data_IF_208423711877
#
_entry.id   IF_208423711877
#
_cell.length_a   1.000
_cell.length_b   1.000
_cell.length_c   1.000
_cell.angle_alpha   90.00
_cell.angle_beta   90.00
_cell.angle_gamma   90.00
#
_symmetry.space_group_name_H-M   'P 1'
#
loop_
_entity.id
_entity.type
_entity.pdbx_description
1 polymer ?
#
# COMPACT_ATOMS: atom_id res chain seq x y z
N UNK A 1 -2.28 -1.24 -11.84
CA UNK A 1 -1.22 -1.86 -10.82
C UNK A 1 -2.03 -3.43 -11.10
N UNK A 2 -2.90 -3.25 -10.90
CA UNK A 2 -3.61 -5.53 -11.26
C UNK A 2 -3.42 -5.87 -12.40
N UNK A 3 -2.95 -5.08 -13.61
CA UNK A 3 -3.38 -6.12 -14.77
C UNK A 3 -4.64 -6.00 -15.44
N UNK A 4 -5.64 -5.96 -14.19
CA UNK A 4 -6.90 -5.63 -14.74
C UNK A 4 -7.87 -4.55 -15.54
N UNK A 5 -8.30 -5.12 -16.33
CA UNK A 5 -9.11 -3.59 -16.99
C UNK A 5 -10.13 -3.54 -15.83
N UNK A 6 -10.68 -2.26 -15.45
CA UNK A 6 -11.45 -2.04 -14.95
C UNK A 6 -12.24 -0.34 -15.46
N UNK A 7 -13.45 -0.43 -15.47
CA UNK A 7 -14.77 0.46 -16.76
C UNK A 7 -14.40 1.98 -15.93
N UNK A 8 -13.65 2.92 -16.67
CA UNK A 8 -13.57 4.26 -16.16
C UNK A 8 -14.72 4.74 -17.01
N UNK A 9 -15.74 5.19 -16.14
CA UNK A 9 -16.76 6.71 -16.90
C UNK A 9 -16.57 7.49 -16.30
N UNK A 10 -16.75 9.07 -16.26
CA UNK A 10 -17.36 10.32 -15.79
C UNK A 10 -18.65 9.94 -15.59
N UNK A 11 -18.66 9.63 -14.42
CA UNK A 11 -19.80 9.24 -13.16
C UNK A 11 -19.74 9.23 -12.23
N UNK A 12 -20.80 9.85 -11.12
CA UNK A 12 -20.82 9.73 -10.30
C UNK A 12 -21.02 8.11 -10.10
N UNK A 13 -20.18 7.82 -8.60
CA UNK A 13 -20.63 6.06 -8.89
C UNK A 13 -19.97 5.42 -9.67
N UNK A 14 -18.60 5.60 -10.04
CA UNK A 14 -18.06 4.67 -11.80
C UNK A 14 -17.94 3.31 -11.11
N UNK A 15 -17.38 3.30 -10.04
CA UNK A 15 -16.62 1.88 -8.78
C UNK A 15 -17.99 1.87 -8.16
N UNK A 16 -19.44 1.32 -8.51
CA UNK A 16 -20.55 0.15 -7.64
C UNK A 16 -20.43 -0.59 -6.84
N UNK A 17 -18.69 -1.65 -7.15
CA UNK A 17 -18.90 -2.63 -6.95
C UNK A 17 -17.25 -3.15 -6.21
N UNK A 18 -16.83 -3.75 -5.26
CA UNK A 18 -15.97 -3.47 -4.97
C UNK A 18 -14.87 -4.07 -5.91
N UNK A 19 -13.36 -3.53 -6.58
CA UNK A 19 -12.63 -3.96 -7.86
C UNK A 19 -11.99 -5.33 -6.76
N UNK A 20 -11.55 -6.03 -6.58
CA UNK A 20 -10.40 -7.06 -6.37
C UNK A 20 -9.50 -7.26 -7.33
N UNK A 21 -8.42 -6.10 -7.38
CA UNK A 21 -7.11 -6.57 -8.14
C UNK A 21 -5.96 -7.13 -7.28
N UNK A 22 -5.25 -8.19 -7.92
CA UNK A 22 -3.53 -8.52 -7.46
C UNK A 22 -2.57 -7.75 -7.59
N UNK A 23 -1.87 -7.35 -6.78
CA UNK A 23 -0.10 -6.42 -6.90
C UNK A 23 0.66 -7.34 -6.96
N UNK A 24 0.82 -8.24 -6.21
CA UNK A 24 1.79 -9.33 -5.75
C UNK A 24 1.39 -11.00 -6.19
N UNK A 25 1.61 -11.92 -6.66
CA UNK A 25 1.50 -13.49 -5.92
C UNK A 25 1.72 -14.02 -5.03
N UNK A 26 2.69 -13.19 -4.16
CA UNK A 26 3.42 -13.77 -2.44
C UNK A 26 3.70 -12.51 -1.83
N UNK A 27 4.07 -12.10 -0.80
CA UNK A 27 2.70 -12.69 -0.08
C UNK A 27 1.49 -12.14 -1.14
N UNK A 28 0.48 -12.43 -0.93
CA UNK A 28 -0.75 -11.98 -1.40
C UNK A 28 -1.46 -10.26 -1.35
N UNK A 29 -0.66 -9.52 -2.13
CA UNK A 29 -1.43 -7.86 -2.00
C UNK A 29 -2.69 -7.57 -3.10
N UNK A 30 -3.83 -7.76 -1.79
CA UNK A 30 -4.93 -7.57 -2.78
C UNK A 30 -5.24 -5.98 -2.54
N UNK A 31 -5.77 -5.60 -3.64
CA UNK A 31 -6.15 -4.26 -4.02
C UNK A 31 -7.83 -4.62 -4.22
N UNK A 32 -8.76 -3.57 -3.39
CA UNK A 32 -10.00 -3.13 -3.35
C UNK A 32 -9.89 -1.36 -3.73
N UNK A 33 -10.97 -1.48 -4.97
CA UNK A 33 -10.72 -0.58 -5.49
C UNK A 33 -12.45 -0.09 -4.59
N UNK A 34 -12.31 0.68 -3.92
CA UNK A 34 -13.89 1.52 -2.93
C UNK A 34 -14.37 2.27 -3.59
N UNK A 35 -15.93 2.82 -3.55
CA UNK A 35 -16.55 3.81 -3.38
C UNK A 35 -15.28 5.30 -2.56
N UNK A 36 -15.26 6.00 -3.43
CA UNK A 36 -14.41 7.59 -2.95
C UNK A 36 -15.15 8.19 -1.46
N UNK A 37 -14.76 8.79 -1.06
CA UNK A 37 -15.14 9.88 -0.23
C UNK A 37 -16.34 10.59 -1.11
N UNK A 38 -17.19 10.78 -0.46
CA UNK A 38 -18.72 11.85 -0.76
C UNK A 38 -18.94 12.38 0.11
N UNK A 39 -18.84 13.79 -0.11
CA UNK A 39 -19.21 14.86 0.99
C UNK A 39 -20.73 15.12 0.51
N UNK A 40 -21.35 15.07 1.30
CA UNK A 40 -23.03 15.47 1.99
C UNK A 40 -23.88 14.32 1.10
N UNK A 41 -23.24 13.10 1.55
CA UNK A 41 -24.22 11.31 1.68
C UNK A 41 -26.18 11.57 1.95
N UNK A 42 -26.73 11.43 1.38
CA UNK A 42 -28.21 11.43 1.41
C UNK A 42 -28.23 10.24 2.87
N UNK A 43 -29.19 10.53 3.67
CA UNK A 43 -28.88 10.33 5.20
C UNK A 43 -29.49 8.71 5.07
N UNK A 44 -30.36 8.12 3.55
CA UNK A 44 -30.48 6.60 3.67
C UNK A 44 -29.81 5.82 2.76
N UNK A 45 -28.54 6.42 1.87
CA UNK A 45 -27.64 5.62 1.46
C UNK A 45 -26.25 5.89 2.53
N UNK A 46 -26.25 6.23 3.58
CA UNK A 46 -25.48 6.37 4.52
C UNK A 46 -24.33 5.13 4.97
N UNK A 47 -26.23 4.51 5.54
CA UNK A 47 -25.50 3.26 6.04
C UNK A 47 -25.52 1.78 5.20
N UNK A 48 -25.94 2.05 4.05
CA UNK A 48 -25.25 1.25 2.81
C UNK A 48 -23.84 1.67 2.61
N UNK A 49 -23.44 2.36 2.80
CA UNK A 49 -21.77 3.33 2.50
C UNK A 49 -21.07 3.04 3.73
N UNK A 50 -21.89 3.31 5.45
CA UNK A 50 -21.39 2.74 6.13
C UNK A 50 -20.47 1.08 6.54
N UNK A 51 -21.02 0.28 5.73
CA UNK A 51 -20.62 -0.59 5.52
C UNK A 51 -19.56 -1.12 4.67
N UNK A 52 -19.65 -0.62 3.80
CA UNK A 52 -18.36 -0.70 2.36
C UNK A 52 -16.98 -0.10 2.56
N UNK A 53 -17.68 1.39 3.39
CA UNK A 53 -16.16 2.22 3.96
C UNK A 53 -15.94 1.29 5.32
N UNK A 54 -16.82 0.89 6.27
CA UNK A 54 -15.75 0.08 7.40
C UNK A 54 -15.16 -1.07 6.76
N UNK A 55 -15.70 -1.62 5.69
CA UNK A 55 -14.86 -2.66 4.94
C UNK A 55 -13.10 -2.51 4.57
N UNK A 56 -13.37 -0.95 4.04
CA UNK A 56 -12.05 -0.23 3.59
C UNK A 56 -11.13 0.03 4.68
N UNK A 57 -12.03 0.61 5.92
CA UNK A 57 -10.74 0.82 6.91
C UNK A 57 -10.47 -0.31 7.75
N UNK A 58 -10.73 -1.24 7.64
CA UNK A 58 -10.01 -2.81 8.37
C UNK A 58 -8.78 -3.36 6.75
N UNK A 59 -8.09 -2.40 6.30
CA UNK A 59 -7.49 -2.78 5.20
C UNK A 59 -6.06 -2.38 5.80
N UNK A 60 -4.89 -3.49 5.29
CA UNK A 60 -3.38 -3.52 5.95
C UNK A 60 -3.19 -2.09 5.72
N UNK A 61 -3.50 -0.79 4.53
CA UNK A 61 -2.95 0.16 3.89
C UNK A 61 -4.16 0.83 2.97
N UNK A 62 -4.58 2.01 3.77
CA UNK A 62 -5.08 2.91 3.13
C UNK A 62 -4.43 3.71 2.13
N UNK A 63 -4.86 3.70 0.65
CA UNK A 63 -4.71 4.73 -0.78
C UNK A 63 -5.45 5.57 -0.48
N UNK A 64 -5.45 7.10 -0.65
CA UNK A 64 -6.37 8.23 -0.86
C UNK A 64 -5.87 8.42 -2.33
N UNK A 65 -6.70 8.53 -3.11
CA UNK A 65 -6.09 8.86 -4.35
C UNK A 65 -6.59 10.38 -4.68
N UNK A 66 -5.76 11.65 -4.90
CA UNK A 66 -6.52 12.83 -5.27
C UNK A 66 -5.94 13.15 -6.49
N UNK A 67 -7.37 13.66 -7.52
CA UNK A 67 -6.69 14.61 -8.54
C UNK A 67 -5.99 15.95 -8.05
N UNK A 68 -4.92 15.75 -8.74
CA UNK A 68 -3.89 17.14 -8.47
C UNK A 68 -4.43 18.24 -9.36
N UNK A 69 -5.40 17.91 -10.51
CA UNK A 69 -5.55 18.88 -11.92
C UNK A 69 -6.97 19.68 -11.16
N UNK A 70 -7.68 19.05 -9.84
CA UNK A 70 -8.71 19.63 -9.27
C UNK A 70 -8.26 21.65 -9.06
N UNK A 71 -8.74 22.56 -9.02
CA UNK A 71 -8.47 24.29 -8.44
C UNK A 71 -7.88 24.07 -7.23
N UNK A 72 -7.13 24.63 -6.77
CA UNK A 72 -6.66 24.64 -5.54
C UNK A 72 -8.10 24.98 -4.35
N UNK A 73 -8.58 25.40 -4.45
CA UNK A 73 -9.81 25.39 -3.73
C UNK A 73 -10.85 24.22 -3.48
N UNK A 74 -11.14 23.47 -4.91
CA UNK A 74 -11.34 22.18 -4.35
C UNK A 74 -10.64 21.05 -4.15
N UNK A 75 -9.66 20.96 -4.66
CA UNK A 75 -8.41 20.26 -3.95
C UNK A 75 -8.07 20.46 -2.18
N UNK A 76 -8.11 21.58 -1.92
CA UNK A 76 -8.33 21.76 -0.34
C UNK A 76 -9.02 21.19 0.30
N UNK A 77 -10.72 21.16 -0.32
CA UNK A 77 -12.08 21.07 -0.17
C UNK A 77 -12.21 19.12 -0.26
N UNK A 78 -11.96 18.63 -0.84
CA UNK A 78 -11.98 17.01 -0.79
C UNK A 78 -10.66 16.64 -0.02
N UNK A 79 -9.63 17.38 0.12
CA UNK A 79 -8.73 16.68 0.81
C UNK A 79 -9.07 16.79 2.42
N UNK A 80 -9.94 18.39 2.73
CA UNK A 80 -10.29 18.23 4.13
C UNK A 80 -11.35 17.33 4.70
N UNK A 81 -12.18 17.37 3.51
CA UNK A 81 -13.42 16.18 3.46
C UNK A 81 -12.99 15.28 4.09
N UNK A 82 -11.96 14.26 2.97
CA UNK A 82 -11.38 12.55 3.27
C UNK A 82 -11.03 12.76 4.66
N UNK A 83 -9.84 14.10 4.61
CA UNK A 83 -9.31 13.66 6.44
C UNK A 83 -10.00 14.10 7.10
N UNK A 84 -11.35 14.60 7.70
CA UNK A 84 -12.19 14.31 8.44
C UNK A 84 -13.06 13.50 8.39
N UNK A 85 -13.35 12.29 7.46
CA UNK A 85 -14.24 11.21 7.29
C UNK A 85 -13.18 10.01 7.90
N UNK A 86 -11.75 10.19 7.38
CA UNK A 86 -10.68 8.96 7.68
C UNK A 86 -10.58 9.21 9.67
N UNK A 87 -10.50 10.16 9.94
CA UNK A 87 -10.07 10.99 11.48
C UNK A 87 -11.53 10.49 12.08
N UNK A 88 -12.88 10.80 11.13
CA UNK A 88 -14.47 10.76 12.51
C UNK A 88 -14.44 8.99 12.84
N UNK A 89 -13.93 8.34 11.83
CA UNK A 89 -13.86 6.53 11.65
C UNK A 89 -12.76 5.83 11.83
N UNK A 90 -11.33 6.05 11.72
CA UNK A 90 -10.09 5.95 12.09
C UNK A 90 -9.96 6.23 13.66
N UNK A 91 -10.71 7.16 14.20
CA UNK A 91 -10.38 7.37 15.77
C UNK A 91 -11.76 7.36 16.42
N UNK A 92 -11.77 6.27 17.04
CA UNK A 92 -12.21 6.46 18.33
C UNK A 92 -11.31 7.67 18.90
N UNK A 93 -12.63 9.12 19.56
CA UNK A 93 -12.20 9.98 19.72
C UNK A 93 -11.23 10.51 21.07
N UNK A 94 -10.40 9.56 21.38
CA UNK A 94 -8.86 9.86 22.44
C UNK A 94 -7.85 9.46 22.06
N UNK A 95 -7.67 8.95 20.61
CA UNK A 95 -6.26 8.84 20.32
C UNK A 95 -5.59 9.61 18.74
N UNK A 96 -5.60 11.05 19.12
CA UNK A 96 -5.13 12.06 17.98
C UNK A 96 -3.53 11.75 17.95
N UNK A 97 -2.62 10.98 18.64
CA UNK A 97 -1.27 11.32 18.62
C UNK A 97 -0.79 10.15 17.85
N UNK A 98 -0.19 10.35 16.76
CA UNK A 98 0.33 9.70 15.50
C UNK A 98 -0.29 9.84 14.48
N UNK A 99 -0.56 10.53 13.47
CA UNK A 99 -0.73 10.08 11.97
C UNK A 99 0.11 9.26 11.56
N UNK A 100 1.96 8.68 11.70
CA UNK A 100 2.65 8.43 11.37
C UNK A 100 2.58 6.77 11.48
N UNK A 101 1.95 6.45 12.29
CA UNK A 101 1.84 4.93 12.65
C UNK A 101 0.28 4.64 11.48
N UNK A 102 -0.33 5.45 11.32
CA UNK A 102 -1.05 5.02 10.39
C UNK A 102 -0.72 4.41 8.82
N UNK A 103 -1.07 3.38 8.82
CA UNK A 103 -0.81 3.32 7.15
C UNK A 103 -2.48 3.29 6.57
N UNK A 104 -1.66 5.09 6.23
CA UNK A 104 -2.50 6.15 5.12
C UNK A 104 -1.79 6.33 4.28
N UNK A 105 -1.44 5.75 3.07
CA UNK A 105 -0.80 6.77 1.66
C UNK A 105 -1.71 8.14 1.04
N UNK A 106 -1.00 8.87 0.92
CA UNK A 106 -1.63 10.01 -0.05
C UNK A 106 -1.04 9.87 -1.89
N UNK A 107 -1.35 10.09 -2.59
CA UNK A 107 -0.97 9.47 -3.59
C UNK A 107 -1.83 11.11 -4.86
N UNK A 108 -1.15 11.96 -5.36
CA UNK A 108 -1.31 12.85 -6.46
C UNK A 108 -1.68 12.10 -7.79
N UNK A 109 -2.94 11.94 -8.44
CA UNK A 109 -2.59 11.66 -9.70
C UNK A 109 -2.88 12.59 -10.81
N UNK A 110 -2.98 11.70 -12.13
CA UNK A 110 -3.40 13.06 -13.05
C UNK A 110 -1.98 14.02 -13.25
N UNK A 111 -0.97 14.22 -12.99
CA UNK A 111 -0.01 14.92 -12.46
C UNK A 111 1.02 15.70 -14.15
N UNK A 112 0.27 15.05 -15.32
CA UNK A 112 0.99 15.40 -16.52
C UNK A 112 0.83 16.31 -16.86
N UNK A 113 -0.25 17.47 -16.55
CA UNK A 113 -0.37 18.29 -17.04
C UNK A 113 0.06 19.65 -15.88
N UNK A 114 0.47 19.32 -14.85
CA UNK A 114 1.09 20.31 -13.85
C UNK A 114 2.32 20.39 -14.50
N UNK A 115 2.95 22.28 -13.64
CA UNK A 115 4.31 22.33 -13.60
C UNK A 115 4.80 22.03 -12.38
N UNK A 116 6.20 21.95 -12.30
CA UNK A 116 6.90 21.54 -10.43
C UNK A 116 6.61 22.82 -9.74
N UNK A 117 5.92 23.72 -9.99
CA UNK A 117 6.03 24.97 -9.48
C UNK A 117 3.97 24.30 -8.78
N UNK A 118 3.22 24.10 -9.90
CA UNK A 118 1.69 24.02 -8.85
C UNK A 118 2.14 21.90 -8.11
N UNK A 119 2.54 21.17 -8.57
CA UNK A 119 2.55 20.20 -7.93
C UNK A 119 3.44 20.23 -7.17
N UNK A 120 4.21 21.28 -6.39
CA UNK A 120 4.60 21.46 -5.24
C UNK A 120 3.76 22.16 -4.06
N UNK A 121 3.06 22.96 -4.56
CA UNK A 121 2.05 23.56 -4.04
C UNK A 121 0.74 22.65 -3.50
N UNK A 122 0.45 21.49 -4.51
CA UNK A 122 -0.34 20.43 -4.23
C UNK A 122 0.05 19.54 -2.74
N UNK A 123 1.38 19.47 -3.41
CA UNK A 123 2.13 18.48 -2.25
C UNK A 123 1.87 19.13 -0.62
N UNK A 124 2.14 20.20 -0.71
CA UNK A 124 2.57 21.10 0.26
C UNK A 124 0.79 21.27 1.14
N UNK A 125 0.24 21.41 0.32
CA UNK A 125 -1.82 21.55 1.04
C UNK A 125 -1.42 20.02 1.17
N UNK A 126 -1.23 19.11 0.95
CA UNK A 126 -1.33 17.14 1.30
C UNK A 126 -0.57 17.30 2.55
N UNK A 127 0.31 17.47 2.68
CA UNK A 127 1.04 17.46 4.21
C UNK A 127 0.70 18.56 5.28
N UNK A 128 0.34 19.85 5.33
CA UNK A 128 -0.15 20.42 6.39
C UNK A 128 -1.97 19.34 6.55
N UNK A 129 -2.37 18.62 5.89
CA UNK A 129 -3.69 17.88 6.11
C UNK A 129 -2.71 16.11 6.44
N UNK A 130 -2.01 16.36 7.04
CA UNK A 130 -1.25 15.39 7.59
C UNK A 130 -0.86 14.06 6.97
N UNK A 131 -0.81 14.35 5.93
CA UNK A 131 -0.08 13.13 4.90
C UNK A 131 1.41 13.32 4.54
N UNK A 132 2.74 12.91 5.35
CA UNK A 132 3.65 13.48 5.45
C UNK A 132 4.42 13.37 4.02
N UNK A 133 3.94 12.19 3.47
CA UNK A 133 4.81 12.03 2.22
C UNK A 133 3.93 11.88 0.95
N UNK A 134 3.14 12.99 0.18
CA UNK A 134 2.56 12.73 -0.86
C UNK A 134 3.30 11.91 -1.90
N UNK A 135 3.21 11.03 -2.33
CA UNK A 135 3.24 10.64 -4.22
C UNK A 135 2.64 11.24 -4.97
N UNK A 136 3.45 11.59 -5.97
CA UNK A 136 3.30 11.58 -7.49
C UNK A 136 2.71 10.79 -8.22
N UNK A 137 1.75 10.90 -9.09
CA UNK A 137 1.84 9.65 -10.05
C UNK A 137 1.00 10.17 -11.16
N UNK A 138 1.51 9.90 -12.64
CA UNK A 138 0.53 9.82 -13.74
C UNK A 138 0.15 8.16 -14.37
N UNK A 139 -0.69 7.63 -14.27
CA UNK A 139 -1.67 6.45 -15.05
C UNK A 139 -1.24 6.29 -16.36
N UNK A 140 -1.42 7.06 -16.97
CA UNK A 140 -1.12 7.41 -18.63
C UNK A 140 -0.25 7.83 -19.25
N UNK A 141 0.87 8.26 -18.79
CA UNK A 141 2.01 8.46 -18.50
C UNK A 141 2.83 7.89 -17.95
N UNK A 142 2.82 6.66 -17.41
CA UNK A 142 3.55 5.66 -16.51
C UNK A 142 4.23 6.63 -15.22
N UNK A 143 3.69 7.73 -14.82
CA UNK A 143 4.64 8.37 -14.25
C UNK A 143 4.99 7.93 -12.67
N UNK A 144 5.78 7.82 -12.04
CA UNK A 144 6.08 7.78 -10.58
C UNK A 144 5.45 6.51 -9.75
N UNK A 145 5.18 5.62 -11.32
CA UNK A 145 4.05 4.38 -10.86
C UNK A 145 5.47 3.42 -10.14
N UNK A 146 6.33 2.94 -10.38
CA UNK A 146 7.52 2.29 -9.61
C UNK A 146 7.54 2.58 -8.55
N UNK A 147 7.83 4.16 -8.30
CA UNK A 147 8.10 4.37 -6.76
C UNK A 147 6.92 4.50 -5.62
N UNK A 148 5.56 4.62 -6.50
CA UNK A 148 4.56 4.99 -5.49
C UNK A 148 4.17 2.76 -5.33
N UNK A 149 4.38 2.35 -6.33
CA UNK A 149 4.64 0.38 -5.75
C UNK A 149 5.70 0.38 -4.60
N UNK A 150 6.73 0.67 -4.48
CA UNK A 150 7.70 0.45 -3.72
C UNK A 150 7.68 1.10 -2.41
N UNK A 151 6.84 2.22 -2.25
CA UNK A 151 5.90 2.99 -0.94
C UNK A 151 5.09 2.02 -0.28
N UNK A 152 4.23 1.84 -1.44
CA UNK A 152 3.62 0.75 -0.92
C UNK A 152 3.72 -0.48 -0.22
N UNK A 153 4.04 -1.15 -0.56
CA UNK A 153 5.48 -2.73 -0.35
C UNK A 153 5.85 -2.23 0.93
N UNK A 154 6.74 -1.22 1.28
CA UNK A 154 7.57 -0.50 2.02
C UNK A 154 6.92 -0.57 3.29
N UNK A 155 5.28 0.15 2.66
CA UNK A 155 4.24 0.41 4.33
C UNK A 155 3.83 -1.24 4.68
N UNK A 156 3.75 -1.75 3.44
CA UNK A 156 3.11 -3.25 4.07
C UNK A 156 3.37 -3.73 4.60
N UNK A 157 5.05 -4.10 4.43
CA UNK A 157 6.11 -5.11 5.08
C UNK A 157 7.38 -4.81 5.54
N UNK A 158 7.25 -3.24 5.86
CA UNK A 158 8.84 -2.99 6.06
C UNK A 158 9.99 -2.91 4.96
N UNK A 159 10.78 -2.79 5.26
CA UNK A 159 11.85 -3.31 4.57
C UNK A 159 12.20 -4.31 3.89
N UNK A 160 12.97 -4.41 2.61
CA UNK A 160 13.50 -5.85 2.50
C UNK A 160 14.40 -6.44 3.12
N UNK A 161 14.74 -7.49 3.07
CA UNK A 161 15.69 -8.16 4.15
C UNK A 161 16.44 -8.82 3.00
N UNK A 162 17.40 -9.25 3.14
CA UNK A 162 18.78 -10.16 2.68
C UNK A 162 18.45 -11.06 3.72
N UNK A 163 18.06 -12.27 3.38
CA UNK A 163 17.92 -13.86 4.20
C UNK A 163 18.74 -14.53 3.43
N UNK A 164 19.95 -15.59 4.55
CA UNK A 164 21.14 -16.43 3.95
C UNK A 164 20.19 -17.74 4.22
N UNK A 165 20.45 -18.92 3.21
CA UNK A 165 19.31 -20.04 3.60
C UNK A 165 20.63 -20.78 3.64
N UNK A 166 21.21 -21.54 4.64
CA UNK A 166 21.90 -22.56 4.59
C UNK A 166 22.12 -23.92 4.12
N UNK A 167 22.92 -24.35 3.22
CA UNK A 167 22.83 -25.82 3.11
C UNK A 167 23.69 -26.93 4.07
N UNK A 168 22.71 -28.28 4.17
CA UNK A 168 23.02 -29.11 4.51
C UNK A 168 22.91 -30.02 4.12
N UNK A 169 23.60 -31.27 4.34
CA UNK A 169 23.12 -32.50 3.76
C UNK A 169 22.30 -33.67 4.81
N UNK A 170 22.30 -32.84 6.09
CA UNK A 170 21.74 -33.25 7.12
C UNK A 170 20.33 -32.73 7.45
N UNK A 171 19.44 -33.19 7.50
CA UNK A 171 17.91 -32.83 8.50
C UNK A 171 17.01 -32.22 7.31
N UNK A 172 16.36 -31.51 7.16
CA UNK A 172 15.50 -30.75 6.05
C UNK A 172 16.28 -29.84 5.20
N UNK A 173 15.45 -30.31 3.72
CA UNK A 173 16.23 -29.56 2.70
C UNK A 173 16.59 -28.25 2.34
N UNK A 174 17.00 -27.01 1.86
CA UNK A 174 17.21 -26.39 1.66
C UNK A 174 15.76 -25.58 0.63
N UNK A 175 15.32 -26.57 0.07
CA UNK A 175 14.52 -26.26 -0.71
C UNK A 175 13.26 -25.94 0.00
N UNK A 176 13.18 -26.38 1.30
CA UNK A 176 11.90 -26.63 2.54
C UNK A 176 11.97 -25.47 3.00
N UNK A 177 13.07 -24.88 3.48
CA UNK A 177 13.46 -23.44 4.02
C UNK A 177 13.28 -22.44 2.89
N UNK A 178 13.42 -22.41 2.06
CA UNK A 178 12.67 -21.51 0.30
C UNK A 178 11.94 -21.72 0.42
N UNK A 179 10.87 -22.86 0.60
CA UNK A 179 9.43 -22.55 0.46
C UNK A 179 8.94 -21.94 1.38
N UNK A 180 9.39 -21.88 2.78
CA UNK A 180 9.21 -21.47 4.17
C UNK A 180 9.10 -19.70 3.70
N UNK A 181 9.92 -19.22 3.19
CA UNK A 181 9.99 -17.68 2.67
C UNK A 181 9.30 -17.39 1.75
N UNK A 182 8.49 -18.33 0.63
CA UNK A 182 7.96 -17.81 -0.47
C UNK A 182 6.55 -17.97 0.19
N UNK A 183 6.45 -18.68 1.27
CA UNK A 183 4.88 -18.56 1.92
C UNK A 183 4.42 -16.98 2.68
N UNK A 184 5.79 -16.59 3.40
CA UNK A 184 6.34 -15.58 4.35
C UNK A 184 6.13 -14.71 3.72
N UNK A 185 7.02 -14.16 2.35
CA UNK A 185 6.90 -12.99 1.83
C UNK A 185 7.23 -12.63 0.31
N UNK A 186 8.05 -11.83 0.21
CA UNK A 186 8.02 -11.67 -1.22
C UNK A 186 9.61 -11.52 -1.77
N UNK A 187 9.20 -12.52 -2.44
CA UNK A 187 10.95 -12.77 -2.97
C UNK A 187 10.86 -11.87 -4.45
N UNK A 188 12.14 -10.79 -4.40
CA UNK A 188 12.52 -9.99 -5.33
C UNK A 188 13.89 -10.94 -6.08
N UNK A 189 14.67 -11.46 -5.40
CA UNK A 189 15.76 -12.13 -5.97
C UNK A 189 16.50 -13.40 -5.19
N UNK A 190 17.06 -14.25 -5.99
CA UNK A 190 17.02 -15.12 -5.64
C UNK A 190 18.94 -15.36 -5.94
N UNK A 191 19.88 -15.75 -5.41
CA UNK A 191 21.49 -15.97 -6.03
C UNK A 191 21.64 -17.32 -5.25
N UNK A 192 21.96 -18.71 -6.35
CA UNK A 192 23.38 -19.66 -5.47
C UNK A 192 24.37 -19.70 -4.92
N UNK A 193 24.77 -19.71 -4.08
CA UNK A 193 26.51 -19.36 -3.67
C UNK A 193 26.68 -20.77 -4.03
N UNK A 194 28.34 -20.38 -4.56
CA UNK A 194 29.10 -22.04 -4.81
C UNK A 194 28.93 -22.82 -3.80
N UNK A 195 29.01 -22.79 -2.28
CA UNK A 195 28.65 -23.82 -1.32
C UNK A 195 27.27 -24.35 -1.33
N UNK A 196 26.28 -23.76 -2.22
CA UNK A 196 25.11 -24.26 -2.33
C UNK A 196 23.95 -23.81 -1.30
N UNK A 197 24.41 -22.85 -0.49
CA UNK A 197 23.70 -21.34 0.04
C UNK A 197 22.48 -20.94 -0.36
N UNK A 198 21.80 -20.07 -0.31
CA UNK A 198 20.66 -19.72 -1.05
C UNK A 198 20.51 -17.89 -0.70
N UNK A 199 20.98 -17.21 -0.67
CA UNK A 199 20.91 -16.07 -1.16
C UNK A 199 19.38 -15.63 -1.85
N UNK A 200 18.53 -14.83 -0.72
CA UNK A 200 17.22 -14.20 -0.84
C UNK A 200 17.05 -12.85 -0.32
N UNK A 201 16.73 -11.90 -1.36
CA UNK A 201 15.97 -10.30 -1.13
C UNK A 201 14.79 -10.57 -1.08
N UNK A 202 14.22 -10.14 0.19
CA UNK A 202 12.45 -10.67 0.02
C UNK A 202 12.04 -9.35 1.10
N UNK A 203 10.96 -9.23 0.50
CA UNK A 203 9.65 -7.97 1.04
C UNK A 203 9.55 -8.68 2.79
N UNK A 204 9.38 -8.89 3.76
CA UNK A 204 8.47 -9.82 4.55
C UNK A 204 8.84 -8.52 5.85
N UNK A 205 7.81 -8.95 6.26
CA UNK A 205 7.54 -8.17 7.40
C UNK A 205 8.02 -8.49 8.88
N UNK A 206 8.44 -8.09 9.90
CA UNK A 206 9.40 -8.58 10.93
C UNK A 206 8.84 -9.47 11.95
N UNK A 207 7.70 -9.76 11.78
CA UNK A 207 7.21 -10.83 12.46
C UNK A 207 7.49 -11.88 11.88
N UNK A 208 6.88 -12.11 10.69
CA UNK A 208 7.42 -13.53 10.27
C UNK A 208 8.79 -13.53 9.89
N UNK A 209 9.72 -12.97 9.72
CA UNK A 209 11.18 -12.94 9.74
C UNK A 209 11.56 -13.01 10.74
N UNK A 210 11.21 -13.07 11.89
CA UNK A 210 11.37 -13.43 13.49
C UNK A 210 11.03 -14.71 13.75
N UNK A 211 9.92 -15.18 12.87
CA UNK A 211 8.93 -16.67 12.60
C UNK A 211 9.84 -17.86 12.45
N UNK A 212 10.39 -16.90 10.73
CA UNK A 212 11.01 -18.00 9.70
C UNK A 212 13.01 -18.31 10.92
N UNK A 213 13.44 -17.15 11.23
CA UNK A 213 14.77 -17.24 11.78
C UNK A 213 14.85 -18.25 13.21
N UNK A 214 13.56 -18.25 13.66
CA UNK A 214 13.57 -19.27 15.37
C UNK A 214 13.01 -20.34 14.54
N UNK A 215 12.30 -20.73 13.39
CA UNK A 215 12.14 -21.78 13.38
C UNK A 215 12.83 -23.16 12.65
N UNK A 216 14.12 -22.09 12.53
CA UNK A 216 15.09 -22.42 10.95
C UNK A 216 15.97 -23.55 11.95
N UNK A 217 16.01 -23.51 13.40
CA UNK A 217 16.90 -23.82 14.12
C UNK A 217 18.75 -23.19 13.63
N UNK A 218 18.64 -22.69 13.26
CA UNK A 218 20.16 -21.71 12.61
C UNK A 218 20.00 -21.92 11.51
N UNK A 219 19.54 -22.33 10.50
CA UNK A 219 19.41 -22.47 9.12
C UNK A 219 19.26 -21.17 8.09
N UNK A 220 18.58 -20.47 8.99
CA UNK A 220 17.94 -19.19 8.23
C UNK A 220 19.07 -18.35 8.80
N UNK A 221 19.92 -17.10 7.93
CA UNK A 221 20.61 -15.77 8.56
C UNK A 221 19.95 -15.17 8.24
N UNK A 222 19.81 -13.07 8.82
CA UNK A 222 19.40 -12.05 8.01
C UNK A 222 20.77 -11.51 8.34
N UNK A 223 21.00 -11.03 7.21
CA UNK A 223 22.51 -10.47 6.76
C UNK A 223 21.62 -8.83 6.99
#
# INVERSE_FOLDING_TARGET
MSGKEVLVEDKLFSTLETTVGRLAASPRVLLADTIGFIDNLPSATLDAFRATLSEALECDLLVVLVDATDPVREFERKISATQREINARYLNQDELENLDERKIMCALTKIESLTTEQLAEKKSIVKRHGYSSPLAISVHQEIGLEGFQDAMLKQLFGKTATIKLINSETGRSIEGYLSDVYESGMIIDKQLEKNGDILVEVWINQQSLARLVSNSNGRIEVK
#
